data_IF_634271621605
#
_entry.id   IF_634271621605
#
_cell.length_a   1.000
_cell.length_b   1.000
_cell.length_c   1.000
_cell.angle_alpha   90.00
_cell.angle_beta   90.00
_cell.angle_gamma   90.00
#
_symmetry.space_group_name_H-M   'P 1'
#
loop_
_entity.id
_entity.type
_entity.pdbx_description
1 polymer ?
#
# COMPACT_ATOMS: atom_id res chain seq x y z
N UNK A 1 15.27 -9.90 -25.05
CA UNK A 1 15.14 -8.85 -23.82
C UNK A 1 13.85 -7.98 -24.39
N UNK A 2 13.18 -8.08 -23.27
CA UNK A 2 11.48 -7.40 -23.29
C UNK A 2 11.94 -6.05 -22.92
N UNK A 3 11.56 -5.23 -23.15
CA UNK A 3 11.71 -3.98 -23.14
C UNK A 3 10.45 -3.84 -22.11
N UNK A 4 10.69 -3.25 -20.69
CA UNK A 4 9.90 -3.47 -19.84
C UNK A 4 9.62 -2.06 -19.98
N UNK A 5 8.85 -1.28 -20.25
CA UNK A 5 7.81 -0.45 -20.62
C UNK A 5 7.83 0.49 -19.05
N UNK A 6 8.47 2.02 -19.35
CA UNK A 6 8.51 2.52 -18.07
C UNK A 6 7.64 2.97 -17.19
N UNK A 7 6.97 2.86 -16.04
CA UNK A 7 5.94 3.31 -15.51
C UNK A 7 5.93 4.89 -15.68
N UNK A 8 4.55 5.60 -16.16
CA UNK A 8 4.51 6.64 -16.31
C UNK A 8 4.40 7.68 -14.93
N UNK A 9 5.12 8.41 -14.20
CA UNK A 9 4.82 9.01 -13.29
C UNK A 9 3.90 10.32 -13.41
N UNK A 10 2.35 9.82 -13.29
CA UNK A 10 1.59 10.98 -13.61
C UNK A 10 0.95 11.22 -12.32
N UNK A 11 0.66 12.43 -12.00
CA UNK A 11 -0.29 12.88 -10.63
C UNK A 11 -0.89 14.43 -10.74
N UNK A 12 -1.91 13.71 -10.38
CA UNK A 12 -3.12 15.03 -10.48
C UNK A 12 -3.04 15.89 -9.40
N UNK A 13 -2.24 15.79 -7.96
CA UNK A 13 -1.97 16.66 -7.40
C UNK A 13 -0.51 17.18 -7.38
N UNK A 14 0.19 17.07 -8.34
CA UNK A 14 1.72 17.38 -8.56
C UNK A 14 2.81 17.04 -8.27
N UNK A 15 2.71 15.62 -7.68
CA UNK A 15 3.59 14.96 -6.42
C UNK A 15 4.33 14.96 -7.76
N UNK A 16 5.79 14.66 -7.03
CA UNK A 16 6.69 14.16 -7.77
C UNK A 16 7.39 12.22 -7.22
N UNK A 17 7.08 11.31 -8.14
CA UNK A 17 7.49 10.08 -7.82
C UNK A 17 8.91 9.49 -8.05
N UNK A 18 9.77 10.27 -8.38
CA UNK A 18 11.11 10.48 -8.99
C UNK A 18 11.85 9.30 -7.83
N UNK A 19 11.56 9.81 -6.97
CA UNK A 19 12.08 9.34 -5.13
C UNK A 19 11.75 8.24 -5.04
N UNK A 20 10.42 7.89 -5.10
CA UNK A 20 9.90 6.07 -4.89
C UNK A 20 10.04 5.36 -5.69
N UNK A 21 10.04 5.74 -7.37
CA UNK A 21 10.88 4.54 -8.31
C UNK A 21 11.62 4.45 -8.31
N UNK A 22 13.24 5.63 -7.66
CA UNK A 22 14.63 5.26 -7.49
C UNK A 22 14.83 3.94 -6.67
N UNK A 23 13.87 4.61 -5.29
CA UNK A 23 14.17 3.54 -4.36
C UNK A 23 13.80 2.04 -4.40
N UNK A 24 12.33 1.63 -4.93
CA UNK A 24 11.66 0.65 -5.26
C UNK A 24 12.69 -0.19 -6.18
N UNK A 25 13.38 0.89 -7.58
CA UNK A 25 14.18 -0.08 -9.03
C UNK A 25 15.55 -0.20 -7.98
N UNK A 26 16.12 0.27 -6.57
CA UNK A 26 17.11 -0.27 -6.00
C UNK A 26 16.75 -1.76 -4.78
N UNK A 27 15.67 -1.85 -4.76
CA UNK A 27 14.85 -2.75 -3.79
C UNK A 27 15.51 -2.46 -2.41
N UNK A 28 15.11 -1.16 -2.55
CA UNK A 28 14.99 -0.58 -0.86
C UNK A 28 13.19 -0.37 -0.14
N UNK A 29 13.50 -2.02 -0.05
CA UNK A 29 11.96 -1.81 0.18
C UNK A 29 11.50 -0.81 1.63
N UNK A 30 12.06 -0.85 2.98
CA UNK A 30 11.49 -0.01 4.19
C UNK A 30 11.81 1.47 3.80
N UNK A 31 12.82 1.67 2.46
CA UNK A 31 12.95 3.72 2.86
C UNK A 31 11.74 3.53 1.57
N UNK A 32 11.33 2.41 0.58
CA UNK A 32 9.94 2.98 -0.44
C UNK A 32 9.04 2.92 0.61
N UNK A 33 8.74 2.34 1.24
CA UNK A 33 7.55 2.31 2.26
C UNK A 33 6.99 3.24 2.88
N UNK A 34 8.22 3.97 4.03
CA UNK A 34 8.49 5.41 4.41
C UNK A 34 8.39 6.48 3.41
N UNK A 35 9.21 6.03 2.02
CA UNK A 35 8.48 7.33 0.95
C UNK A 35 7.26 7.22 0.76
N UNK A 36 6.47 5.93 0.68
CA UNK A 36 5.59 5.98 -0.20
C UNK A 36 4.10 6.98 1.19
N UNK A 37 4.89 6.27 2.62
CA UNK A 37 3.86 7.14 3.31
C UNK A 37 3.92 8.42 3.62
N UNK A 38 4.97 9.45 2.99
CA UNK A 38 5.69 10.28 2.90
C UNK A 38 4.49 10.96 1.57
N UNK A 39 4.92 10.50 0.31
CA UNK A 39 4.10 11.01 -0.86
C UNK A 39 3.03 11.10 -0.53
N UNK A 40 1.91 9.99 -0.27
CA UNK A 40 0.24 9.64 0.25
C UNK A 40 -0.03 11.19 1.35
N UNK A 41 0.56 11.35 2.83
CA UNK A 41 0.54 12.52 3.32
C UNK A 41 0.55 13.57 2.67
N UNK A 42 1.40 13.80 1.47
CA UNK A 42 1.63 14.87 0.89
C UNK A 42 0.56 15.06 0.08
N UNK A 43 -0.23 14.09 -1.01
CA UNK A 43 -1.14 14.54 -1.44
C UNK A 43 -2.14 14.33 -1.20
N UNK A 44 -2.24 14.48 0.04
CA UNK A 44 -3.54 14.36 1.25
C UNK A 44 -3.63 15.48 1.63
N UNK A 45 -2.25 16.53 1.60
CA UNK A 45 -2.22 17.86 2.29
C UNK A 45 -2.10 17.44 3.78
N UNK A 46 -1.72 16.59 4.39
CA UNK A 46 -1.94 15.70 6.13
C UNK A 46 -0.76 15.27 6.48
N UNK A 47 0.54 15.80 6.02
CA UNK A 47 1.91 15.90 6.70
C UNK A 47 2.21 15.98 8.09
N UNK A 48 1.41 17.20 8.39
CA UNK A 48 1.99 17.74 9.64
C UNK A 48 0.22 16.61 10.58
N UNK A 49 0.11 16.15 10.42
CA UNK A 49 -0.88 15.13 11.03
C UNK A 49 -0.10 14.05 10.94
N UNK A 50 0.20 13.37 9.91
CA UNK A 50 1.17 12.06 9.72
C UNK A 50 0.01 10.58 9.53
N UNK A 51 -1.54 11.03 9.29
CA UNK A 51 -2.15 9.90 9.12
C UNK A 51 -3.22 10.49 8.20
N UNK A 52 -3.92 9.66 7.42
CA UNK A 52 -5.09 10.12 6.32
C UNK A 52 -6.41 9.27 7.38
N UNK A 53 -7.45 10.67 7.27
CA UNK A 53 -8.96 10.10 7.34
C UNK A 53 -9.49 9.57 6.62
N UNK A 54 -10.39 8.49 6.79
CA UNK A 54 -11.33 8.11 5.59
C UNK A 54 -11.49 8.89 4.37
N UNK A 55 -12.07 9.99 4.83
CA UNK A 55 -12.34 10.87 4.05
C UNK A 55 -11.06 11.47 2.97
N UNK A 56 -10.12 11.79 3.38
CA UNK A 56 -8.65 11.65 2.66
C UNK A 56 -8.46 10.75 1.40
N UNK A 57 -8.90 9.32 2.06
CA UNK A 57 -8.46 8.33 0.94
C UNK A 57 -10.07 7.98 -0.18
N UNK A 58 -10.74 8.48 0.31
CA UNK A 58 -12.16 8.74 -0.90
C UNK A 58 -11.39 9.53 -1.51
N UNK A 59 -11.10 10.57 -1.53
CA UNK A 59 -10.97 11.89 -2.49
C UNK A 59 -9.71 11.57 -3.20
N UNK A 60 -8.67 10.73 -2.62
CA UNK A 60 -7.54 10.55 -2.79
C UNK A 60 -7.43 10.02 -4.74
N UNK A 61 -6.62 10.82 -5.32
CA UNK A 61 -6.60 11.18 -6.95
C UNK A 61 -5.97 9.95 -7.33
N UNK A 62 -6.80 9.53 -8.50
CA UNK A 62 -6.64 8.52 -9.02
C UNK A 62 -5.17 8.06 -9.87
N UNK A 63 -5.10 8.99 -10.58
CA UNK A 63 -3.51 9.38 -10.99
C UNK A 63 -2.40 8.92 -9.81
N UNK A 64 -2.45 9.65 -8.66
CA UNK A 64 -1.48 9.68 -7.84
C UNK A 64 -1.50 7.89 -7.06
N UNK A 65 -2.68 7.33 -7.35
CA UNK A 65 -2.97 5.95 -6.36
C UNK A 65 -2.12 4.49 -7.07
N UNK A 66 -2.14 5.25 -8.57
CA UNK A 66 -2.13 4.20 -10.00
C UNK A 66 -0.97 4.83 -9.69
N UNK A 67 0.12 5.58 -9.78
CA UNK A 67 1.52 5.28 -10.10
C UNK A 67 2.28 4.96 -8.80
N UNK A 68 1.72 4.89 -7.55
CA UNK A 68 1.91 4.25 -6.67
C UNK A 68 1.96 3.00 -6.62
N UNK A 69 1.07 2.13 -7.01
CA UNK A 69 0.56 1.09 -7.23
C UNK A 69 1.44 0.17 -8.10
N UNK A 70 1.28 0.84 -9.32
CA UNK A 70 2.51 0.51 -10.54
C UNK A 70 3.84 0.07 -10.65
N UNK A 71 4.43 1.51 -9.83
CA UNK A 71 6.06 1.37 -9.19
C UNK A 71 6.03 0.08 -8.11
N UNK A 72 5.33 0.11 -7.04
CA UNK A 72 5.22 -1.38 -6.21
C UNK A 72 5.36 -2.67 -6.90
N UNK A 73 4.12 -2.54 -7.99
CA UNK A 73 3.62 -3.86 -8.54
C UNK A 73 5.08 -4.47 -9.57
N UNK A 74 5.33 -3.16 -10.23
CA UNK A 74 6.63 -3.09 -11.65
C UNK A 74 7.91 -3.80 -10.85
N UNK A 75 8.52 -3.08 -9.65
CA UNK A 75 9.46 -3.10 -8.92
C UNK A 75 9.75 -4.66 -8.49
N UNK A 76 8.40 -4.87 -7.31
CA UNK A 76 8.27 -6.43 -6.33
C UNK A 76 8.04 -7.50 -7.40
N UNK A 77 7.94 -7.75 -8.69
CA UNK A 77 7.93 -8.75 -9.87
C UNK A 77 6.07 -8.66 -9.37
N UNK A 78 5.26 -7.63 -9.42
CA UNK A 78 4.02 -8.61 -8.98
C UNK A 78 3.98 -8.66 -7.63
N UNK A 79 4.58 -9.18 -6.85
CA UNK A 79 4.12 -9.43 -5.54
C UNK A 79 3.58 -8.22 -4.26
N UNK A 80 4.27 -6.88 -4.57
CA UNK A 80 3.67 -6.06 -3.28
C UNK A 80 3.09 -4.99 -4.18
N UNK A 81 2.08 -4.15 -3.82
CA UNK A 81 1.51 -3.05 -4.30
C UNK A 81 0.04 -3.01 -3.34
N UNK A 82 -0.86 -2.06 -3.75
CA UNK A 82 -1.97 -1.73 -3.45
C UNK A 82 -3.18 -2.59 -3.71
N UNK A 83 -3.20 -3.05 -4.79
CA UNK A 83 -4.01 -3.55 -6.52
C UNK A 83 -4.03 -5.08 -5.36
N UNK A 84 -2.34 -5.70 -5.37
CA UNK A 84 -2.39 -6.89 -4.84
C UNK A 84 -2.81 -7.07 -3.33
N UNK A 85 -2.96 -5.53 -2.79
CA UNK A 85 -3.19 -6.12 -1.30
C UNK A 85 -5.21 -6.17 -1.50
N UNK A 86 -5.82 -5.00 -2.48
CA UNK A 86 -7.35 -5.18 -2.73
C UNK A 86 -7.61 -6.69 -3.76
N UNK A 87 -6.44 -7.04 -3.93
CA UNK A 87 -7.14 -9.14 -4.44
C UNK A 87 -7.26 -9.56 -3.37
N UNK A 88 -5.98 -9.61 -2.49
CA UNK A 88 -6.39 -10.50 -1.43
C UNK A 88 -7.35 -10.14 -0.36
N UNK A 89 -7.65 -8.82 -0.31
CA UNK A 89 -8.68 -8.45 0.40
C UNK A 89 -9.99 -8.18 -0.19
N UNK A 90 -10.29 -8.69 -1.39
CA UNK A 90 -11.84 -9.00 -1.70
C UNK A 90 -11.86 -10.34 -2.00
N UNK A 91 -10.69 -11.04 -2.11
CA UNK A 91 -10.89 -12.80 -2.28
C UNK A 91 -10.91 -13.54 -0.75
N UNK A 92 -10.67 -12.65 0.48
CA UNK A 92 -11.40 -13.08 1.36
C UNK A 92 -12.97 -12.59 1.75
N UNK A 93 -13.55 -11.72 0.99
CA UNK A 93 -14.92 -11.62 0.89
C UNK A 93 -15.09 -9.72 1.42
N UNK A 94 -14.19 -9.40 1.29
CA UNK A 94 -13.67 -7.90 2.17
C UNK A 94 -14.69 -7.26 1.20
N UNK A 95 -15.03 -6.52 1.90
CA UNK A 95 -16.12 -5.13 0.68
C UNK A 95 -15.72 -4.11 1.88
N UNK A 96 -16.52 -2.82 1.09
CA UNK A 96 -16.45 -1.32 1.71
C UNK A 96 -16.64 -1.29 3.95
N UNK A 97 -17.74 -1.70 3.55
CA UNK A 97 -18.20 -2.13 5.31
C UNK A 97 -17.08 -2.79 5.87
N UNK A 98 -16.82 -2.27 7.05
CA UNK A 98 -16.10 -3.36 8.46
C UNK A 98 -16.13 -5.15 8.46
N UNK A 99 -15.36 -5.21 8.39
CA UNK A 99 -15.31 -6.92 9.16
C UNK A 99 -14.28 -7.31 10.00
N UNK A 100 -14.69 -7.60 11.01
CA UNK A 100 -13.26 -7.85 12.23
C UNK A 100 -12.69 -9.26 11.23
N UNK A 101 -13.57 -10.13 11.17
CA UNK A 101 -12.98 -11.95 10.96
C UNK A 101 -12.27 -11.38 9.76
N UNK A 102 -12.68 -10.72 8.03
CA UNK A 102 -12.00 -10.30 7.08
C UNK A 102 -10.42 -10.04 7.36
N UNK A 103 -10.91 -8.66 7.98
CA UNK A 103 -9.68 -8.10 8.75
C UNK A 103 -8.23 -8.93 9.46
N UNK A 104 -8.89 -9.51 10.02
CA UNK A 104 -7.70 -10.41 11.09
C UNK A 104 -6.72 -11.26 10.02
N UNK A 105 -8.06 -12.23 9.13
CA UNK A 105 -7.92 -12.83 7.79
C UNK A 105 -6.73 -12.22 6.86
N UNK A 106 -7.05 -11.21 6.68
CA UNK A 106 -6.02 -10.23 5.77
C UNK A 106 -4.38 -9.84 6.24
N UNK A 107 -5.13 -9.80 7.49
CA UNK A 107 -3.65 -9.38 8.20
C UNK A 107 -2.22 -10.38 8.26
N UNK A 108 -3.55 -12.16 8.76
CA UNK A 108 -2.47 -12.85 8.64
C UNK A 108 -1.94 -13.86 7.35
N UNK A 109 -2.88 -13.27 6.44
CA UNK A 109 -2.44 -13.30 4.95
C UNK A 109 -1.24 -12.57 4.57
N UNK A 110 -1.17 -11.47 4.80
CA UNK A 110 -0.47 -10.88 4.16
C UNK A 110 0.56 -10.17 5.31
N UNK A 111 0.82 -10.88 6.41
CA UNK A 111 1.77 -10.84 7.28
C UNK A 111 2.03 -9.76 8.44
N UNK A 112 0.82 -9.34 8.46
CA UNK A 112 0.96 -8.27 9.45
C UNK A 112 0.11 -8.75 10.93
N UNK A 113 -0.11 -9.29 10.88
CA UNK A 113 -0.36 -10.28 12.54
C UNK A 113 -0.01 -11.66 12.35
N UNK A 114 0.74 -12.03 13.38
CA UNK A 114 1.32 -13.34 14.03
C UNK A 114 0.45 -13.25 15.15
N UNK A 115 0.50 -15.06 15.21
CA UNK A 115 -0.21 -15.46 17.12
C UNK A 115 -1.54 -14.47 17.26
N UNK A 116 -2.12 -13.97 16.39
CA UNK A 116 -3.10 -13.20 17.14
C UNK A 116 -2.75 -12.01 17.54
N UNK A 117 -1.85 -10.98 17.33
CA UNK A 117 -1.25 -9.91 17.20
C UNK A 117 -0.47 -9.52 16.29
N UNK A 118 -1.68 -8.08 16.10
CA UNK A 118 -1.17 -7.14 14.78
C UNK A 118 0.32 -6.73 15.74
N UNK A 119 1.08 -6.71 14.47
CA UNK A 119 2.79 -6.27 14.31
C UNK A 119 2.65 -4.57 14.64
N UNK A 120 3.44 -4.12 15.13
CA UNK A 120 3.39 -2.69 15.94
C UNK A 120 4.94 -1.57 15.50
N UNK A 121 4.59 -1.13 14.69
CA UNK A 121 5.86 -0.05 14.06
C UNK A 121 6.80 -1.10 13.05
N UNK A 122 7.55 -0.41 12.34
CA UNK A 122 8.36 -0.63 11.06
C UNK A 122 9.32 -1.76 11.62
N UNK A 123 9.67 -1.99 12.91
CA UNK A 123 11.06 -2.64 13.66
C UNK A 123 10.23 -4.70 13.22
N UNK A 124 9.30 -4.58 13.59
CA UNK A 124 8.11 -5.78 13.63
C UNK A 124 8.24 -6.41 11.86
N UNK A 125 7.94 -5.72 10.95
CA UNK A 125 7.96 -5.99 9.74
C UNK A 125 9.17 -6.39 8.90
N UNK A 126 8.92 -7.17 8.05
CA UNK A 126 10.20 -7.51 6.84
C UNK A 126 10.42 -7.21 5.75
N UNK A 127 11.33 -6.36 5.68
CA UNK A 127 11.61 -5.88 4.30
C UNK A 127 12.40 -5.90 3.68
N UNK A 128 12.27 -7.35 3.07
CA UNK A 128 12.95 -8.16 2.37
C UNK A 128 12.08 -9.36 1.30
N UNK A 129 12.16 -9.08 0.11
CA UNK A 129 11.72 -9.79 -0.79
C UNK A 129 11.93 -11.44 -0.98
N UNK A 130 13.22 -11.80 -0.35
CA UNK A 130 13.52 -12.80 -0.72
C UNK A 130 13.59 -13.44 -0.02
N UNK A 131 12.96 -12.70 1.36
CA UNK A 131 12.52 -13.74 2.65
C UNK A 131 11.33 -14.64 2.42
N UNK A 132 11.37 -15.83 2.75
CA UNK A 132 10.80 -16.90 2.57
C UNK A 132 9.57 -16.51 3.61
N UNK A 133 9.25 -15.69 4.35
CA UNK A 133 7.90 -15.20 5.20
C UNK A 133 7.41 -14.27 4.73
N UNK A 134 7.79 -13.53 3.51
CA UNK A 134 7.28 -12.52 2.97
C UNK A 134 6.16 -12.69 1.80
N UNK A 135 4.93 -12.39 2.14
CA UNK A 135 4.20 -12.87 1.64
C UNK A 135 3.82 -11.99 0.42
N UNK A 136 2.60 -11.99 -0.74
CA UNK A 136 2.01 -11.64 -1.38
C UNK A 136 1.19 -10.58 -0.47
N UNK A 137 1.27 -9.43 -1.01
CA UNK A 137 0.43 -8.38 -0.80
C UNK A 137 1.61 -7.48 1.09
N UNK A 138 2.30 -8.41 1.06
CA UNK A 138 3.02 -7.76 2.61
C UNK A 138 3.83 -6.26 2.61
N UNK A 139 4.17 -5.69 1.17
CA UNK A 139 4.15 -4.27 1.08
C UNK A 139 3.73 -3.62 -0.47
N UNK A 140 3.01 -2.09 -0.17
CA UNK A 140 3.48 -1.29 1.13
C UNK A 140 2.79 -1.30 2.42
N UNK A 141 3.59 -1.73 3.18
CA UNK A 141 2.90 -1.74 4.79
C UNK A 141 2.06 -0.61 5.20
N UNK A 142 2.84 0.83 4.99
CA UNK A 142 2.29 1.67 5.46
C UNK A 142 1.30 2.17 6.93
N UNK A 143 2.06 1.43 7.90
CA UNK A 143 1.47 1.62 9.45
C UNK A 143 0.69 2.63 9.73
N UNK A 144 0.75 3.73 9.41
CA UNK A 144 -0.04 5.07 9.61
C UNK A 144 -1.93 5.24 8.51
N UNK A 145 -1.71 4.45 7.02
CA UNK A 145 -2.31 4.14 6.53
C UNK A 145 -3.52 2.78 6.39
N UNK A 146 -3.02 2.09 6.66
CA UNK A 146 -3.69 0.60 7.16
C UNK A 146 -4.16 -0.02 8.52
N UNK A 147 -2.99 0.82 9.41
CA UNK A 147 -3.31 0.15 11.15
C UNK A 147 -3.54 1.28 11.80
N UNK A 148 -3.69 2.67 11.31
CA UNK A 148 -4.36 3.98 11.69
C UNK A 148 -5.62 3.22 12.42
N UNK A 149 -6.38 3.30 11.69
CA UNK A 149 -8.15 2.95 12.49
C UNK A 149 -8.17 1.68 12.02
N UNK A 150 -9.73 1.19 12.55
CA UNK A 150 -10.52 0.15 11.87
C UNK A 150 -10.93 0.62 10.94
N UNK A 151 -11.19 -0.05 9.61
CA UNK A 151 -11.89 0.06 8.43
C UNK A 151 -11.10 1.23 7.26
N UNK A 152 -9.94 1.57 7.59
CA UNK A 152 -8.98 2.52 6.72
C UNK A 152 -8.87 1.53 5.41
N UNK A 153 -8.76 -0.27 5.32
CA UNK A 153 -8.28 -0.77 4.41
C UNK A 153 -9.65 -1.35 3.47
N UNK A 154 -10.54 -0.94 3.85
CA UNK A 154 -11.71 -0.95 3.54
C UNK A 154 -11.99 0.37 2.47
N UNK A 155 -11.66 1.11 3.40
CA UNK A 155 -12.26 2.75 2.40
C UNK A 155 -10.52 2.60 1.16
N UNK A 156 -9.47 1.73 1.55
CA UNK A 156 -8.43 1.90 0.41
C UNK A 156 -8.76 1.11 -0.88
N UNK A 157 -9.31 -0.22 -0.30
CA UNK A 157 -9.78 -0.91 -1.30
C UNK A 157 -11.01 -0.61 -1.88
N UNK A 158 -11.96 -0.45 -1.41
CA UNK A 158 -13.26 0.65 -2.28
C UNK A 158 -12.71 1.69 -3.17
N UNK A 159 -11.23 2.36 -2.65
CA UNK A 159 -10.68 3.96 -3.49
C UNK A 159 -10.25 2.78 -4.77
N UNK A 160 -9.98 2.09 -4.42
CA UNK A 160 -9.03 1.27 -5.63
C UNK A 160 -10.03 0.79 -7.10
N UNK A 161 -10.81 0.29 -6.19
CA UNK A 161 -12.13 -0.35 -7.93
C UNK A 161 -12.57 1.40 -7.98
N UNK A 162 -13.05 2.15 -7.03
CA UNK A 162 -13.87 3.40 -8.01
C UNK A 162 -12.74 3.79 -8.91
N UNK A 163 -11.21 4.13 -8.76
CA UNK A 163 -9.85 4.82 -9.46
C UNK A 163 -9.90 3.10 -10.58
N UNK A 164 -10.79 2.09 -10.94
CA UNK A 164 -10.14 1.32 -12.00
C UNK A 164 -8.36 0.73 -12.08
N UNK A 165 -7.97 0.42 -10.52
CA UNK A 165 -7.05 -0.04 -10.63
C UNK A 165 -7.07 -1.66 -9.38
#
# INVERSE_FOLDING_TARGET
MSLQREVELKSDAGMDYSKLRDLLKAEKWKEADEETLRVMLAVAKREKEGWLRVEDIDNFPCADLRTIDQLWVKYSNGRFGFSVQKRIYQGLGGTREYNREIWEKFGDKVGWRKGGSWTIGNKDITFDKSAPETPEGHLPWCDKTWLGRRGDVSSLASRLVDCNI
#
